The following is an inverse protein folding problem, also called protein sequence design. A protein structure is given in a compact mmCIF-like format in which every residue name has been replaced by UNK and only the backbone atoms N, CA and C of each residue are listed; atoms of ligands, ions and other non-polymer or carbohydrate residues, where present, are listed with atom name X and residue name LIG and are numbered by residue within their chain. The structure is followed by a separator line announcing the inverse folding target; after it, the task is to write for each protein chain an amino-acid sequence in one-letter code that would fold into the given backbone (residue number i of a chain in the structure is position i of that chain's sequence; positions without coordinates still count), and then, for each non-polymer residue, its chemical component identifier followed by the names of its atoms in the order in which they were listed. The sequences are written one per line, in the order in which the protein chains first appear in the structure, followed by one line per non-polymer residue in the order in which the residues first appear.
data_IF_788539233988
#
_entry.id   IF_788539233988
#
_cell.length_a   1.000
_cell.length_b   1.000
_cell.length_c   1.000
_cell.angle_alpha   90.00
_cell.angle_beta   90.00
_cell.angle_gamma   90.00
#
_symmetry.space_group_name_H-M   'P 1'
#
loop_
_entity.id
_entity.type
_entity.pdbx_description
1 polymer ?
#
# COMPACT_ATOMS: atom_id res chain seq x y z
N UNK A 1 63.67 29.99 -30.00
CA UNK A 1 64.18 29.87 -28.87
C UNK A 1 62.90 29.99 -28.04
N UNK A 2 62.21 28.46 -27.33
CA UNK A 2 61.22 28.56 -26.64
C UNK A 2 61.69 29.01 -24.84
N UNK A 3 60.93 29.76 -24.41
CA UNK A 3 60.84 30.75 -23.20
C UNK A 3 60.66 29.34 -22.12
N UNK A 4 61.87 28.95 -21.30
CA UNK A 4 61.58 28.21 -20.63
C UNK A 4 60.69 28.83 -19.61
N UNK A 5 59.48 27.63 -19.14
CA UNK A 5 58.50 28.19 -18.09
C UNK A 5 59.24 28.25 -16.85
N UNK A 6 59.40 29.16 -16.04
CA UNK A 6 59.55 29.59 -14.34
C UNK A 6 58.63 28.47 -13.60
N UNK A 7 59.77 27.44 -13.23
CA UNK A 7 59.80 26.38 -11.90
C UNK A 7 58.07 26.74 -11.00
N UNK A 8 57.88 28.48 -10.57
CA UNK A 8 57.11 28.48 -9.65
C UNK A 8 55.55 28.83 -10.47
N UNK A 9 55.42 28.91 -11.49
CA UNK A 9 54.46 29.18 -12.99
C UNK A 9 53.97 27.45 -12.49
N UNK A 10 54.98 27.05 -12.91
CA UNK A 10 54.96 24.99 -13.10
C UNK A 10 53.49 24.61 -11.71
N UNK A 11 54.38 24.82 -10.58
CA UNK A 11 54.07 24.59 -8.85
C UNK A 11 52.59 25.06 -8.70
N UNK A 12 52.04 27.00 -9.04
CA UNK A 12 51.15 27.73 -9.03
C UNK A 12 49.91 26.65 -10.11
N UNK A 13 50.40 26.37 -10.89
CA UNK A 13 49.22 25.96 -12.43
C UNK A 13 49.02 24.75 -11.21
N UNK A 14 49.68 23.71 -10.91
CA UNK A 14 49.50 22.13 -10.48
C UNK A 14 48.76 22.34 -8.98
N UNK A 15 48.70 23.39 -7.72
CA UNK A 15 48.06 23.55 -7.01
C UNK A 15 46.77 24.42 -7.37
N UNK A 16 46.95 25.02 -8.20
CA UNK A 16 45.61 25.31 -8.56
C UNK A 16 44.36 23.98 -9.00
N UNK A 17 45.46 23.42 -10.55
CA UNK A 17 44.52 22.29 -10.94
C UNK A 17 43.96 21.19 -9.44
N UNK A 18 44.94 21.03 -8.49
CA UNK A 18 44.68 19.92 -7.15
C UNK A 18 43.42 20.71 -6.91
N UNK A 19 42.98 21.83 -6.18
CA UNK A 19 42.56 22.98 -5.86
C UNK A 19 40.89 22.53 -6.62
N UNK A 20 40.83 22.88 -7.89
CA UNK A 20 39.93 22.67 -8.55
C UNK A 20 39.44 21.26 -8.38
N UNK A 21 40.29 20.13 -8.99
CA UNK A 21 40.10 19.10 -8.66
C UNK A 21 39.21 18.13 -7.27
N UNK A 22 39.99 18.88 -6.66
CA UNK A 22 39.31 18.60 -4.80
C UNK A 22 38.07 19.09 -4.97
N UNK A 23 38.17 20.23 -5.17
CA UNK A 23 36.40 20.77 -5.52
C UNK A 23 35.80 20.15 -6.02
N UNK A 24 35.79 19.51 -7.31
CA UNK A 24 35.33 19.17 -8.11
C UNK A 24 34.72 17.41 -7.42
N UNK A 25 35.83 17.03 -7.35
CA UNK A 25 35.90 15.57 -6.33
C UNK A 25 34.45 15.66 -4.66
N UNK A 26 34.45 16.41 -4.43
CA UNK A 26 33.68 16.96 -2.73
C UNK A 26 32.50 17.32 -3.84
N UNK A 27 31.83 18.00 -5.12
CA UNK A 27 30.77 18.56 -5.18
C UNK A 27 30.11 16.45 -5.94
N UNK A 28 31.25 16.07 -6.57
CA UNK A 28 30.61 14.47 -6.88
C UNK A 28 30.31 13.53 -6.02
N UNK A 29 30.92 13.92 -5.06
CA UNK A 29 30.90 13.13 -3.62
C UNK A 29 29.48 13.35 -2.95
N UNK A 30 29.11 14.88 -2.87
CA UNK A 30 27.69 15.33 -2.17
C UNK A 30 26.94 15.29 -3.19
N UNK A 31 26.96 15.02 -4.95
CA UNK A 31 25.85 14.52 -5.36
C UNK A 31 25.54 13.42 -5.35
N UNK A 32 26.55 11.94 -4.81
CA UNK A 32 26.30 11.00 -5.06
C UNK A 32 25.56 10.46 -3.80
N UNK A 33 25.85 11.59 -2.37
CA UNK A 33 24.93 10.89 -1.48
C UNK A 33 23.70 11.76 -1.16
N UNK A 34 23.36 12.40 -2.13
CA UNK A 34 22.10 13.13 -2.51
C UNK A 34 21.24 11.98 -3.42
N UNK A 35 21.93 11.17 -4.07
CA UNK A 35 21.23 10.23 -5.10
C UNK A 35 21.01 8.94 -4.35
N UNK A 36 21.73 8.63 -3.18
CA UNK A 36 21.79 7.35 -2.35
C UNK A 36 20.66 7.74 -1.40
N UNK A 37 20.86 9.22 -0.70
CA UNK A 37 20.00 8.97 -0.31
C UNK A 37 18.50 9.11 -0.72
N UNK A 38 18.34 9.47 -1.48
CA UNK A 38 17.04 9.77 -2.46
C UNK A 38 16.76 8.29 -2.86
N UNK A 39 17.81 7.50 -3.40
CA UNK A 39 17.25 6.12 -3.96
C UNK A 39 17.02 5.16 -2.32
N UNK A 40 17.22 5.29 -1.37
CA UNK A 40 16.64 5.10 -0.22
C UNK A 40 15.69 5.10 0.52
N UNK A 41 15.36 6.51 0.18
CA UNK A 41 14.05 7.01 0.61
C UNK A 41 12.25 6.13 -0.36
N UNK A 42 13.14 6.44 -1.51
CA UNK A 42 12.06 5.57 -2.50
C UNK A 42 11.90 4.01 -2.17
N UNK A 43 12.81 2.94 -2.05
CA UNK A 43 13.00 2.15 -1.59
C UNK A 43 12.15 1.52 -0.21
N UNK A 44 12.38 2.94 0.81
CA UNK A 44 11.42 2.77 2.14
C UNK A 44 10.09 2.87 1.77
N UNK A 45 9.58 4.35 0.89
CA UNK A 45 8.21 4.25 0.46
C UNK A 45 7.79 3.08 0.15
N UNK A 46 8.36 2.00 -1.27
CA UNK A 46 8.30 0.96 -2.21
C UNK A 46 7.24 0.30 -0.82
N UNK A 47 8.70 -0.40 0.14
CA UNK A 47 8.08 -1.00 1.26
C UNK A 47 7.23 -1.26 2.03
N UNK A 48 7.02 0.63 2.59
CA UNK A 48 6.01 1.30 3.16
C UNK A 48 4.52 0.36 2.48
N UNK A 49 4.77 1.26 0.98
CA UNK A 49 3.88 1.00 0.22
C UNK A 49 2.92 -0.65 -0.21
N UNK A 50 3.83 -1.59 -0.17
CA UNK A 50 3.46 -2.93 -0.45
C UNK A 50 3.01 -3.40 0.74
N UNK A 51 3.76 -3.10 2.36
CA UNK A 51 3.18 -3.55 3.60
C UNK A 51 1.61 -2.86 3.79
N UNK A 52 1.48 -1.55 3.74
CA UNK A 52 0.38 -0.95 3.44
C UNK A 52 -0.69 -1.73 2.84
N UNK A 53 -0.65 -1.78 1.89
CA UNK A 53 -1.24 -2.87 0.41
C UNK A 53 -1.78 -3.83 1.47
N UNK A 54 -0.69 -4.64 1.72
CA UNK A 54 -0.88 -5.78 1.96
C UNK A 54 -2.07 -5.78 3.38
N UNK A 55 -1.61 -4.91 4.26
CA UNK A 55 -2.91 -4.86 5.58
C UNK A 55 -3.98 -4.38 5.01
N UNK A 56 -4.27 -3.91 4.05
CA UNK A 56 -5.90 -3.28 3.46
C UNK A 56 -6.14 -4.41 3.03
N UNK A 57 -5.62 -5.27 2.26
CA UNK A 57 -6.23 -6.67 1.20
C UNK A 57 -6.45 -7.73 2.60
N UNK A 58 -5.36 -7.83 3.17
CA UNK A 58 -6.19 -9.11 4.47
C UNK A 58 -7.26 -8.31 6.13
N UNK A 59 -7.08 -7.27 5.86
CA UNK A 59 -8.74 -6.52 6.51
C UNK A 59 -9.62 -6.66 5.80
N UNK A 60 -9.77 -6.54 4.19
CA UNK A 60 -10.79 -6.91 3.87
C UNK A 60 -10.99 -7.92 3.78
N UNK A 61 -10.87 -9.12 3.59
CA UNK A 61 -10.54 -10.80 3.43
C UNK A 61 -10.89 -11.22 5.26
N UNK A 62 -10.60 -10.48 6.03
CA UNK A 62 -10.57 -10.63 7.14
C UNK A 62 -12.43 -10.48 7.81
N UNK A 63 -12.74 -9.48 7.39
CA UNK A 63 -13.80 -9.28 7.26
C UNK A 63 -15.12 -9.74 6.37
N UNK A 64 -14.58 -10.20 5.80
CA UNK A 64 -15.85 -11.19 4.48
C UNK A 64 -15.32 -12.14 5.49
N UNK A 65 -14.29 -12.91 5.88
CA UNK A 65 -14.08 -14.18 6.72
C UNK A 65 -15.31 -14.45 8.15
N UNK A 66 -15.25 -13.03 8.56
CA UNK A 66 -15.76 -13.04 10.13
C UNK A 66 -17.54 -13.15 9.50
N UNK A 67 -17.72 -12.37 8.66
CA UNK A 67 -18.94 -12.10 8.29
C UNK A 67 -19.61 -13.89 7.75
N UNK A 68 -18.70 -14.32 7.18
CA UNK A 68 -19.07 -15.54 6.43
C UNK A 68 -18.86 -16.95 7.74
N UNK A 69 -18.36 -16.74 8.29
CA UNK A 69 -18.17 -17.53 9.77
C UNK A 69 -18.91 -17.51 10.59
N UNK A 70 -19.67 -16.02 10.59
CA UNK A 70 -20.85 -15.85 11.32
C UNK A 70 -21.92 -16.17 11.08
N UNK A 71 -22.33 -16.17 9.83
CA UNK A 71 -22.91 -16.55 8.86
C UNK A 71 -23.29 -18.24 9.21
N UNK A 72 -22.06 -19.04 8.53
CA UNK A 72 -22.30 -20.74 9.29
C UNK A 72 -22.68 -20.82 10.07
N UNK A 73 -22.05 -20.14 11.33
CA UNK A 73 -21.96 -21.13 12.62
C UNK A 73 -22.90 -20.58 13.85
N UNK A 74 -23.29 -18.93 13.32
CA UNK A 74 -24.27 -18.25 14.51
C UNK A 74 -23.31 -18.04 15.55
N UNK A 75 -21.78 -18.05 15.97
CA UNK A 75 -21.31 -17.84 16.99
C UNK A 75 -20.35 -16.07 16.97
N UNK A 76 -20.94 -15.60 17.84
CA UNK A 76 -21.21 -14.71 18.35
C UNK A 76 -19.89 -13.83 18.38
N UNK A 77 -18.58 -14.49 18.70
CA UNK A 77 -17.00 -14.26 18.38
C UNK A 77 -16.79 -13.49 16.94
N UNK A 78 -17.46 -14.16 15.77
CA UNK A 78 -17.10 -13.69 14.76
C UNK A 78 -18.06 -12.43 14.27
N UNK A 79 -19.24 -12.06 15.03
CA UNK A 79 -20.02 -11.18 14.91
C UNK A 79 -18.92 -9.58 15.68
N UNK A 80 -18.50 -10.15 16.94
CA UNK A 80 -18.04 -8.95 17.61
C UNK A 80 -16.40 -9.18 17.51
N UNK A 81 -15.79 -9.66 16.42
CA UNK A 81 -14.96 -9.41 15.92
C UNK A 81 -15.05 -8.31 14.55
N UNK A 82 -15.89 -8.74 13.39
CA UNK A 82 -16.48 -8.16 12.43
C UNK A 82 -16.71 -6.56 13.04
N UNK A 83 -17.70 -6.17 14.14
CA UNK A 83 -17.78 -5.38 14.67
C UNK A 83 -16.54 -4.46 15.24
N UNK A 84 -15.90 -5.16 15.82
CA UNK A 84 -14.47 -4.59 16.05
C UNK A 84 -13.63 -4.23 15.37
N UNK A 85 -13.46 -4.82 14.18
CA UNK A 85 -12.42 -4.28 12.86
C UNK A 85 -13.15 -2.81 12.11
N UNK A 86 -14.57 -3.13 11.91
CA UNK A 86 -15.32 -2.12 11.60
C UNK A 86 -15.16 -0.75 12.08
N UNK A 87 -15.58 -0.63 13.98
CA UNK A 87 -15.52 0.29 14.56
C UNK A 87 -13.91 1.21 15.31
N UNK A 88 -12.84 -0.05 15.57
CA UNK A 88 -12.14 -0.14 16.49
C UNK A 88 -11.18 0.09 15.77
N UNK A 89 -10.56 -0.72 14.95
CA UNK A 89 -9.00 -1.44 14.59
C UNK A 89 -9.16 -0.44 13.29
N UNK A 90 -10.34 -0.46 12.26
CA UNK A 90 -9.69 -0.35 11.11
C UNK A 90 -8.66 -0.25 9.95
N UNK A 91 -8.25 -1.37 10.17
CA UNK A 91 -7.03 -1.99 9.37
C UNK A 91 -7.34 -1.38 7.74
N UNK A 92 -8.33 -1.56 7.77
CA UNK A 92 -8.52 -1.19 6.08
C UNK A 92 -8.54 0.20 5.82
N UNK A 93 -8.95 1.36 6.56
CA UNK A 93 -9.12 2.46 6.56
C UNK A 93 -7.31 3.17 6.50
N UNK A 94 -6.76 2.53 7.90
CA UNK A 94 -5.41 2.59 8.00
C UNK A 94 -4.04 2.54 7.27
N UNK A 95 -4.15 1.31 6.47
CA UNK A 95 -3.61 0.79 5.18
C UNK A 95 -3.94 1.56 4.00
N UNK A 96 -4.74 2.35 3.96
CA UNK A 96 -5.25 3.27 2.99
C UNK A 96 -4.35 4.32 3.12
N UNK A 97 -4.98 5.11 4.34
CA UNK A 97 -3.94 6.32 4.24
C UNK A 97 -2.44 6.13 4.83
N UNK A 98 -2.33 4.80 5.29
CA UNK A 98 -0.48 4.55 5.27
C UNK A 98 0.04 4.92 3.74
N UNK A 99 -0.59 4.04 3.00
CA UNK A 99 -0.53 4.38 0.96
C UNK A 99 -0.49 5.68 0.73
N UNK A 100 -1.34 6.68 1.25
CA UNK A 100 -1.71 7.63 0.59
C UNK A 100 -0.91 8.70 0.96
N UNK A 101 0.18 8.33 2.32
CA UNK A 101 1.27 8.96 2.93
C UNK A 101 2.95 8.89 2.04
N UNK A 102 2.76 7.59 1.44
CA UNK A 102 3.69 7.21 0.52
C UNK A 102 3.45 7.66 -0.41
N UNK A 103 2.83 8.06 -1.22
CA UNK A 103 2.54 8.58 -2.75
C UNK A 103 1.73 7.40 -3.51
N UNK A 104 0.62 7.07 -3.44
CA UNK A 104 -0.08 6.13 -4.64
C UNK A 104 -0.82 7.18 -5.36
N UNK A 105 -0.27 6.42 -6.52
CA UNK A 105 -0.59 7.63 -7.78
C UNK A 105 -2.44 7.68 -8.15
N UNK A 106 -3.01 8.49 -9.16
CA UNK A 106 -4.59 8.68 -9.37
C UNK A 106 -4.95 7.15 -10.12
N UNK A 107 -3.69 6.06 -10.35
CA UNK A 107 -4.50 4.78 -11.09
C UNK A 107 -5.18 4.06 -9.99
N UNK A 108 -4.04 3.86 -9.03
CA UNK A 108 -4.36 3.06 -7.79
C UNK A 108 -5.52 3.38 -6.90
N UNK A 109 -5.38 5.17 -6.86
CA UNK A 109 -6.78 5.22 -6.14
C UNK A 109 -8.30 4.87 -6.59
N UNK A 110 -7.78 5.48 -8.44
CA UNK A 110 -9.06 5.16 -8.73
C UNK A 110 -9.11 3.27 -8.67
N UNK A 111 -8.01 2.53 -8.49
CA UNK A 111 -8.97 0.98 -8.12
C UNK A 111 -9.11 1.09 -6.74
N UNK A 112 -8.62 1.48 -5.94
CA UNK A 112 -9.39 1.92 -4.52
C UNK A 112 -10.78 2.07 -4.21
N UNK A 113 -11.22 3.29 -5.23
CA UNK A 113 -12.30 3.77 -5.44
C UNK A 113 -13.11 2.67 -5.55
N UNK A 114 -13.26 2.12 -6.56
CA UNK A 114 -13.64 0.63 -7.34
C UNK A 114 -14.12 0.18 -6.21
N UNK A 115 -12.91 -0.28 -5.76
CA UNK A 115 -12.97 -1.40 -4.74
C UNK A 115 -13.81 -1.38 -3.21
N UNK A 116 -14.05 -0.17 -3.24
CA UNK A 116 -15.16 0.83 -2.03
C UNK A 116 -16.01 0.95 -2.39
N UNK A 117 -16.72 0.89 -4.22
CA UNK A 117 -18.02 1.10 -4.07
C UNK A 117 -18.62 -0.20 -3.96
N UNK A 118 -18.03 -1.59 -4.80
CA UNK A 118 -18.44 -2.69 -4.85
C UNK A 118 -18.43 -2.83 -3.20
N UNK A 119 -17.59 -3.25 -2.33
CA UNK A 119 -17.78 -3.16 -1.04
C UNK A 119 -18.59 -2.73 0.12
N UNK A 120 -19.10 -1.70 -0.60
CA UNK A 120 -20.39 -0.65 0.54
C UNK A 120 -21.38 -1.49 -0.28
N UNK A 121 -21.78 -1.84 -1.05
CA UNK A 121 -22.69 -3.23 -1.90
C UNK A 121 -23.17 -4.09 -0.68
N UNK A 122 -21.58 -4.70 -0.36
CA UNK A 122 -21.69 -6.28 -0.03
C UNK A 122 -21.97 -6.02 1.82
N UNK A 123 -21.93 -4.84 2.38
CA UNK A 123 -22.20 -4.64 3.93
C UNK A 123 -23.55 -4.81 4.43
N UNK A 124 -24.63 -4.50 3.65
CA UNK A 124 -25.95 -4.71 3.78
C UNK A 124 -26.07 -6.04 3.67
N UNK A 125 -25.29 -6.73 3.53
CA UNK A 125 -25.63 -8.53 3.01
C UNK A 125 -24.66 -9.16 4.06
N UNK A 126 -23.56 -8.67 4.48
CA UNK A 126 -22.97 -8.96 5.85
C UNK A 126 -23.63 -8.67 6.94
N UNK A 127 -24.08 -7.50 7.50
CA UNK A 127 -24.83 -7.35 8.57
C UNK A 127 -25.80 -8.47 8.23
N UNK A 128 -27.05 -8.43 7.51
CA UNK A 128 -28.00 -9.41 7.03
C UNK A 128 -27.74 -10.21 7.24
N UNK A 129 -26.73 -11.03 7.41
CA UNK A 129 -26.26 -12.65 7.34
C UNK A 129 -25.86 -12.45 9.08
N UNK A 130 -25.20 -12.02 9.68
CA UNK A 130 -24.59 -11.90 10.88
C UNK A 130 -25.71 -11.59 11.80
N UNK A 131 -26.53 -10.59 11.27
CA UNK A 131 -28.16 -10.47 11.62
C UNK A 131 -29.31 -11.74 11.66
N UNK A 132 -29.35 -12.22 10.80
CA UNK A 132 -30.06 -13.46 10.58
C UNK A 132 -29.46 -15.08 11.34
N UNK A 133 -28.26 -14.89 11.63
CA UNK A 133 -27.26 -15.63 12.47
C UNK A 133 -27.70 -15.84 13.87
N UNK A 134 -27.49 -14.34 14.28
CA UNK A 134 -27.88 -14.28 15.49
C UNK A 134 -28.77 -14.31 16.09
N UNK A 135 -29.85 -14.33 15.40
CA UNK A 135 -31.50 -14.69 15.74
C UNK A 135 -31.56 -16.53 15.17
N UNK A 136 -30.77 -16.95 15.02
CA UNK A 136 -30.74 -18.60 14.90
C UNK A 136 -31.05 -19.03 13.29
N UNK A 137 -31.29 -17.84 12.61
CA UNK A 137 -31.86 -18.00 10.61
C UNK A 137 -30.58 -18.19 10.50
N UNK A 138 -29.70 -19.61 10.25
CA UNK A 138 -28.61 -19.96 9.71
C UNK A 138 -28.76 -20.28 8.32
N UNK A 139 -30.08 -20.62 7.53
CA UNK A 139 -30.54 -20.42 6.53
C UNK A 139 -30.23 -19.48 5.73
N UNK A 140 -31.16 -18.42 5.88
CA UNK A 140 -31.15 -17.08 5.53
C UNK A 140 -29.73 -16.47 5.73
N UNK A 141 -28.68 -16.23 6.79
CA UNK A 141 -27.54 -15.88 6.71
C UNK A 141 -26.60 -16.92 5.38
N UNK A 142 -26.69 -17.68 5.81
CA UNK A 142 -25.84 -18.43 4.60
C UNK A 142 -26.29 -17.69 2.82
N UNK A 143 -27.77 -17.55 2.36
CA UNK A 143 -27.87 -16.88 1.27
C UNK A 143 -27.22 -15.73 1.48
N UNK A 144 -27.23 -14.83 2.32
CA UNK A 144 -26.68 -13.53 2.16
C UNK A 144 -25.64 -13.46 1.67
N UNK A 145 -24.61 -14.46 2.03
CA UNK A 145 -22.91 -14.27 2.07
C UNK A 145 -22.33 -15.47 1.05
N UNK A 146 -23.45 -16.47 0.36
CA UNK A 146 -23.16 -16.97 -0.62
C UNK A 146 -23.85 -17.37 -1.41
N UNK A 147 -24.83 -16.58 -1.71
CA UNK A 147 -25.70 -15.65 -2.82
C UNK A 147 -25.05 -15.28 -4.04
N UNK A 148 -25.63 -14.96 -5.21
CA UNK A 148 -25.40 -15.23 -6.13
C UNK A 148 -24.64 -13.64 -6.75
N UNK A 149 -24.98 -12.75 -5.83
CA UNK A 149 -24.96 -11.31 -5.79
C UNK A 149 -23.35 -10.83 -5.15
N UNK A 150 -23.89 -11.77 -3.72
CA UNK A 150 -22.76 -11.46 -2.79
C UNK A 150 -21.32 -12.05 -3.67
N UNK A 151 -21.26 -13.47 -4.27
CA UNK A 151 -19.99 -14.13 -4.91
C UNK A 151 -19.79 -13.29 -6.07
N UNK A 152 -20.91 -12.63 -6.84
CA UNK A 152 -20.49 -11.94 -7.87
C UNK A 152 -19.37 -10.89 -7.89
N UNK A 153 -20.31 -10.16 -6.90
CA UNK A 153 -19.13 -8.67 -5.92
C UNK A 153 -17.96 -9.07 -5.38
N UNK A 154 -18.30 -10.25 -4.69
CA UNK A 154 -16.62 -10.75 -4.04
C UNK A 154 -15.87 -10.78 -5.22
N UNK A 155 -16.40 -11.74 -5.84
CA UNK A 155 -14.86 -12.31 -7.24
C UNK A 155 -14.60 -10.90 -7.74
N UNK A 156 -15.16 -9.61 -7.98
CA UNK A 156 -14.77 -8.41 -8.63
C UNK A 156 -13.86 -7.92 -8.04
N UNK A 157 -14.38 -8.05 -6.53
CA UNK A 157 -13.38 -7.13 -5.77
C UNK A 157 -11.61 -7.87 -6.08
N UNK A 158 -12.26 -9.32 -5.46
CA UNK A 158 -10.79 -9.70 -6.31
C UNK A 158 -10.04 -9.70 -6.83
N UNK A 159 -10.60 -9.22 -8.28
CA UNK A 159 -10.17 -9.34 -9.30
C UNK A 159 -9.17 -7.72 -9.33
N UNK A 160 -9.70 -6.70 -8.81
CA UNK A 160 -9.81 -5.52 -8.59
C UNK A 160 -8.60 -5.42 -7.10
N UNK A 161 -8.09 -6.52 -6.71
CA UNK A 161 -7.73 -6.72 -5.61
C UNK A 161 -5.59 -7.11 -6.22
N UNK A 162 -5.87 -8.13 -7.54
CA UNK A 162 -4.72 -8.73 -7.93
C UNK A 162 -4.31 -7.65 -8.80
N UNK A 163 -5.43 -6.92 -9.62
CA UNK A 163 -4.94 -5.56 -10.05
C UNK A 163 -3.81 -4.48 -10.03
N UNK A 164 -4.57 -4.34 -8.83
CA UNK A 164 -3.89 -3.13 -7.77
C UNK A 164 -3.05 -3.92 -7.02
N UNK A 165 -2.60 -4.91 -6.49
CA UNK A 165 -0.93 -5.42 -6.52
C UNK A 165 -0.30 -5.58 -7.33
N UNK A 166 -0.26 -5.88 -8.79
CA UNK A 166 0.15 -5.88 -9.84
C UNK A 166 0.86 -4.51 -10.44
N UNK A 167 -0.37 -4.16 -10.32
CA UNK A 167 0.05 -2.11 -10.43
C UNK A 167 1.37 -1.57 -9.74
N UNK A 168 0.95 -2.10 -8.19
CA UNK A 168 1.88 -1.53 -7.20
C UNK A 168 3.65 -2.57 -7.16
N UNK A 169 3.46 -3.49 -8.00
CA UNK A 169 4.34 -4.81 -7.68
C UNK A 169 5.50 -4.22 -9.07
N UNK A 170 4.83 -3.50 -10.15
CA UNK A 170 5.23 -3.39 -11.90
C UNK A 170 5.92 -1.70 -11.79
N UNK A 171 6.02 -1.05 -10.75
CA UNK A 171 6.03 0.20 -10.40
C UNK A 171 8.00 -0.32 -10.13
#
# INVERSE_FOLDING_TARGET
MKKAVKQSTLLTALNLGTVILVVALTLAFSFSVYTNNRAMEMYANKQELTSAAQQFLDASGYLTEQARACAATGDETYYNNYQNEVNNLKNRETGYSRMEKVGITEAEKALFAQMSEISNNLVPLEEGAMNAAMNGDIQSAIQYVFGEEYNTDLAEIQSLQEKFLNTIQTR
#
